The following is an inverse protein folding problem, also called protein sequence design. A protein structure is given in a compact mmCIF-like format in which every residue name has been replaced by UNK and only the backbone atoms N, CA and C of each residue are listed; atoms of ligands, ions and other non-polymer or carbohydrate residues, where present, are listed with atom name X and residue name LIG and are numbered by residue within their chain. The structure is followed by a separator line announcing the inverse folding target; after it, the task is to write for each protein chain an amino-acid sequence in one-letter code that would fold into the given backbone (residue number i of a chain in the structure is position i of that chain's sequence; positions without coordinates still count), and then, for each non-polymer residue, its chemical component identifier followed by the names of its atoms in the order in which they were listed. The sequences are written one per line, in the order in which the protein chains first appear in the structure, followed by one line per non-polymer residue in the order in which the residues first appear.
data_IF_811678480226
#
_entry.id   IF_811678480226
#
_cell.length_a   1.000
_cell.length_b   1.000
_cell.length_c   1.000
_cell.angle_alpha   90.00
_cell.angle_beta   90.00
_cell.angle_gamma   90.00
#
_symmetry.space_group_name_H-M   'P 1'
#
loop_
_entity.id
_entity.type
_entity.pdbx_description
1 polymer ?
#
# COMPACT_ATOMS: atom_id res chain seq x y z
N UNK A 1 18.06 30.61 16.86
CA UNK A 1 16.78 30.56 16.21
C UNK A 1 16.71 29.52 15.35
N UNK A 2 15.71 28.92 15.85
CA UNK A 2 14.88 28.01 14.75
C UNK A 2 15.27 26.80 13.95
N UNK A 3 14.96 26.02 13.76
CA UNK A 3 13.98 24.90 13.56
C UNK A 3 14.70 23.97 12.60
N UNK A 4 15.77 23.39 12.45
CA UNK A 4 15.57 21.66 11.73
C UNK A 4 14.01 21.23 11.63
N UNK A 5 13.86 21.34 10.00
CA UNK A 5 13.17 20.34 9.49
C UNK A 5 13.42 20.21 7.96
N UNK A 6 14.31 19.65 7.24
CA UNK A 6 14.69 19.09 6.22
C UNK A 6 15.50 18.25 5.87
N UNK A 7 14.97 17.11 5.24
CA UNK A 7 15.79 15.65 4.37
C UNK A 7 15.00 14.91 5.85
N UNK A 8 14.09 14.61 6.05
CA UNK A 8 13.08 13.31 6.44
C UNK A 8 12.41 12.69 5.23
N UNK A 9 12.69 13.19 4.33
CA UNK A 9 11.99 12.29 2.90
C UNK A 9 13.08 12.36 1.62
N UNK A 10 14.32 10.76 2.10
CA UNK A 10 15.21 10.15 1.09
C UNK A 10 14.36 8.83 1.66
N UNK A 11 12.89 8.91 1.36
CA UNK A 11 12.34 7.22 1.26
C UNK A 11 11.81 8.11 -0.33
N UNK A 12 11.79 7.05 -0.77
CA UNK A 12 11.29 6.89 -2.48
C UNK A 12 11.72 7.86 -3.25
N UNK A 13 13.64 7.72 -3.64
CA UNK A 13 14.22 7.85 -4.83
C UNK A 13 15.40 7.01 -5.50
N UNK A 14 15.57 5.72 -4.57
CA UNK A 14 16.18 4.78 -4.98
C UNK A 14 15.52 3.30 -4.40
N UNK A 15 15.73 2.49 -5.22
CA UNK A 15 15.74 0.82 -5.01
C UNK A 15 13.96 -0.15 -4.75
N UNK A 16 12.79 0.79 -4.96
CA UNK A 16 11.75 0.01 -4.71
C UNK A 16 10.98 0.06 -5.86
N UNK A 17 11.37 0.25 -7.03
CA UNK A 17 9.92 0.19 -8.28
C UNK A 17 10.43 -1.14 -9.02
N UNK A 18 10.95 -2.51 -8.37
CA UNK A 18 11.50 -3.41 -8.91
C UNK A 18 10.98 -4.65 -8.09
N UNK A 19 10.20 -4.73 -7.15
CA UNK A 19 9.93 -6.34 -6.91
C UNK A 19 8.53 -5.70 -5.48
N UNK A 20 8.03 -4.72 -5.70
CA UNK A 20 7.22 -4.13 -4.48
C UNK A 20 5.54 -4.09 -4.74
N UNK A 21 4.87 -4.19 -6.37
CA UNK A 21 4.25 -4.49 -7.35
C UNK A 21 3.67 -6.12 -7.02
N UNK A 22 3.95 -6.40 -5.41
CA UNK A 22 3.14 -7.27 -4.74
C UNK A 22 2.68 -7.35 -3.30
N UNK A 23 1.88 -6.08 -3.37
CA UNK A 23 1.21 -5.35 -2.27
C UNK A 23 -0.22 -5.13 -2.83
N UNK A 24 -0.95 -5.74 -2.11
CA UNK A 24 -2.38 -5.31 -2.14
C UNK A 24 -2.99 -3.55 -2.96
N UNK A 25 -1.91 -3.14 -2.93
CA UNK A 25 -1.96 -1.90 -3.50
C UNK A 25 -2.02 -1.91 -5.00
N UNK A 26 -0.88 -2.77 -5.73
CA UNK A 26 -1.13 -2.90 -7.25
C UNK A 26 -2.47 -3.52 -7.61
N UNK A 27 -2.82 -4.49 -6.70
CA UNK A 27 -4.27 -5.19 -6.89
C UNK A 27 -5.21 -4.69 -7.74
N UNK A 28 -5.76 -3.59 -6.66
CA UNK A 28 -6.44 -2.12 -6.06
C UNK A 28 -6.22 -1.19 -7.15
N UNK A 29 -4.68 -1.23 -7.61
CA UNK A 29 -4.32 -0.24 -8.99
C UNK A 29 -5.12 -1.24 -10.42
N UNK A 30 -4.93 -2.12 -10.56
CA UNK A 30 -5.60 -2.99 -11.68
C UNK A 30 -6.80 -2.84 -11.59
N UNK A 31 -7.22 -2.97 -10.70
CA UNK A 31 -8.79 -3.22 -10.75
C UNK A 31 -9.36 -1.65 -10.62
N UNK A 32 -8.77 -0.54 -10.70
CA UNK A 32 -8.90 0.46 -11.11
C UNK A 32 -9.88 1.47 -9.76
N UNK A 33 -9.30 0.71 -8.29
CA UNK A 33 -10.14 1.16 -7.59
C UNK A 33 -9.61 2.18 -6.81
N UNK A 34 -8.04 2.16 -7.15
CA UNK A 34 -7.16 3.46 -6.31
C UNK A 34 -5.91 3.88 -7.81
N UNK A 35 -5.56 5.18 -7.50
CA UNK A 35 -4.71 5.85 -8.04
C UNK A 35 -3.28 5.48 -7.66
N UNK A 36 -2.35 6.20 -8.36
CA UNK A 36 -0.79 5.98 -7.54
C UNK A 36 -0.86 7.02 -6.42
N UNK A 37 -1.49 8.47 -7.06
CA UNK A 37 -2.11 9.69 -5.93
C UNK A 37 -2.39 8.83 -4.51
N UNK A 38 -3.78 8.25 -4.57
CA UNK A 38 -4.60 7.85 -3.67
C UNK A 38 -3.59 6.82 -2.69
N UNK A 39 -2.67 5.67 -3.39
CA UNK A 39 -1.76 4.71 -2.81
C UNK A 39 -0.71 5.77 -1.94
N UNK A 40 -0.20 6.41 -2.15
CA UNK A 40 0.95 7.64 -1.52
C UNK A 40 0.14 8.53 -0.74
N UNK A 41 -1.09 8.96 -0.44
CA UNK A 41 -1.80 9.73 0.51
C UNK A 41 -2.03 8.12 1.85
N UNK A 42 -2.45 6.72 1.02
CA UNK A 42 -2.73 6.04 2.20
C UNK A 42 -1.64 5.69 3.02
N UNK A 43 -0.43 5.47 2.01
CA UNK A 43 0.84 5.69 2.89
C UNK A 43 1.52 6.39 3.57
N UNK A 44 1.11 7.47 3.68
CA UNK A 44 1.47 8.82 4.16
C UNK A 44 0.45 8.70 5.74
N UNK A 45 -0.68 7.99 5.67
CA UNK A 45 -1.22 8.23 6.72
C UNK A 45 -1.14 7.21 7.40
N UNK A 46 -0.69 6.12 6.57
CA UNK A 46 -0.25 4.72 7.95
C UNK A 46 1.14 4.85 8.22
N UNK A 47 1.76 5.81 7.88
CA UNK A 47 3.68 6.10 8.50
C UNK A 47 2.78 7.14 9.68
N UNK A 48 2.38 7.99 9.34
CA UNK A 48 1.42 8.98 10.27
C UNK A 48 1.00 8.23 11.73
N UNK A 49 0.17 6.90 11.55
CA UNK A 49 -0.28 6.32 12.88
C UNK A 49 0.60 5.17 13.22
N UNK A 50 1.37 4.65 12.00
CA UNK A 50 2.76 3.60 12.90
C UNK A 50 3.87 4.96 13.82
N UNK A 51 3.87 6.07 13.38
CA UNK A 51 4.70 6.88 14.02
C UNK A 51 4.23 7.46 15.77
N UNK A 52 2.97 7.21 15.70
CA UNK A 52 1.75 7.50 17.37
C UNK A 52 1.36 5.90 17.41
N UNK A 53 2.34 5.35 17.40
CA UNK A 53 2.69 3.75 17.78
C UNK A 53 1.27 3.16 17.24
N UNK A 54 1.07 3.11 16.73
CA UNK A 54 -0.74 2.31 15.88
C UNK A 54 -0.85 1.80 14.99
N UNK A 55 -0.20 0.28 14.66
CA UNK A 55 0.31 -0.04 13.61
C UNK A 55 -1.04 -0.82 12.91
N UNK A 56 -1.41 -0.01 11.75
CA UNK A 56 -2.95 -0.06 10.97
C UNK A 56 -2.24 -0.79 9.39
N UNK A 57 -2.97 -1.51 8.75
CA UNK A 57 -2.77 -1.61 7.31
C UNK A 57 -3.07 -1.32 6.65
N UNK A 58 -2.45 -0.78 5.70
CA UNK A 58 -2.72 -0.23 4.57
C UNK A 58 -4.48 -0.42 3.93
N UNK A 59 -4.61 -1.41 4.26
CA UNK A 59 -6.06 -1.43 3.10
C UNK A 59 -7.62 -0.78 4.09
N UNK A 60 -6.69 -1.10 5.02
CA UNK A 60 -7.62 -0.66 6.54
C UNK A 60 -7.76 1.04 6.73
N UNK A 61 -6.62 1.69 6.20
CA UNK A 61 -6.24 2.87 5.78
C UNK A 61 -6.83 3.41 5.36
N UNK A 62 -6.83 2.64 3.61
CA UNK A 62 -7.12 3.26 2.75
C UNK A 62 -9.14 3.02 3.08
N UNK A 63 -9.54 2.38 3.78
CA UNK A 63 -11.08 2.05 3.72
C UNK A 63 -11.28 3.43 4.98
N UNK A 64 -10.68 3.00 5.68
CA UNK A 64 -10.54 4.96 6.73
C UNK A 64 -11.05 6.00 6.06
N UNK A 65 -9.83 5.82 5.23
CA UNK A 65 -9.75 7.26 4.33
C UNK A 65 -11.38 7.17 3.21
N UNK A 66 -11.92 6.53 2.72
CA UNK A 66 -13.28 6.62 2.15
C UNK A 66 -12.56 6.58 0.65
N UNK A 67 -11.11 5.91 0.42
CA UNK A 67 -10.56 5.88 -0.64
C UNK A 67 -11.44 4.36 -1.46
N UNK A 68 -11.07 3.53 -0.80
CA UNK A 68 -11.48 1.92 -1.55
C UNK A 68 -13.04 1.69 -0.48
N UNK A 69 -13.94 1.25 -1.24
CA UNK A 69 -14.91 0.17 -0.18
C UNK A 69 -14.17 -1.33 0.53
N UNK A 70 -15.10 -1.87 1.52
CA UNK A 70 -14.18 -2.90 1.94
C UNK A 70 -14.19 -4.21 0.93
N UNK A 71 -15.22 -4.16 0.30
CA UNK A 71 -15.60 -5.13 -0.79
C UNK A 71 -14.15 -5.23 -1.96
N UNK A 72 -14.08 -3.63 -2.61
CA UNK A 72 -12.81 -3.48 -3.22
C UNK A 72 -11.31 -4.61 -2.90
N UNK A 73 -11.25 -4.04 -1.79
CA UNK A 73 -9.99 -4.36 -0.81
C UNK A 73 -10.16 -6.15 -0.60
N UNK A 74 -11.42 -6.85 -0.49
CA UNK A 74 -11.64 -8.03 -0.20
C UNK A 74 -11.09 -8.72 -1.46
N UNK A 75 -11.39 -8.20 -2.94
CA UNK A 75 -11.70 -8.59 -4.06
C UNK A 75 -10.23 -8.66 -4.72
N UNK A 76 -9.10 -7.67 -4.02
CA UNK A 76 -7.99 -7.50 -4.61
C UNK A 76 -6.87 -8.80 -3.76
N UNK A 77 -7.82 -8.86 -2.64
CA UNK A 77 -7.16 -9.86 -1.42
C UNK A 77 -7.39 -11.57 -2.01
N UNK A 78 -8.63 -11.67 -2.45
CA UNK A 78 -9.10 -13.01 -2.69
C UNK A 78 -8.57 -13.30 -4.49
N UNK A 79 -7.87 -12.38 -5.23
CA UNK A 79 -7.00 -12.33 -6.36
C UNK A 79 -5.72 -12.79 -6.14
N UNK A 80 -4.94 -11.47 -4.89
CA UNK A 80 -4.12 -11.94 -4.30
C UNK A 80 -3.29 -13.78 -4.00
N UNK A 81 -4.48 -13.88 -3.16
CA UNK A 81 -4.25 -15.30 -2.65
C UNK A 81 -4.34 -16.65 -3.82
N UNK A 82 -5.19 -16.21 -4.55
CA UNK A 82 -5.42 -16.47 -5.78
C UNK A 82 -4.01 -17.13 -6.97
N UNK A 83 -3.32 -16.13 -7.42
CA UNK A 83 -2.49 -15.97 -7.99
C UNK A 83 -0.70 -16.82 -7.24
N UNK A 84 -0.78 -16.47 -6.10
CA UNK A 84 0.26 -16.64 -4.99
C UNK A 84 -0.04 -18.54 -4.78
N UNK A 85 -1.23 -18.96 -4.64
CA UNK A 85 -1.83 -20.28 -4.69
C UNK A 85 -1.45 -21.02 -5.83
N UNK A 86 -1.86 -20.44 -7.16
CA UNK A 86 -1.20 -21.03 -8.38
C UNK A 86 0.35 -21.00 -8.66
N UNK A 87 0.80 -19.54 -8.50
CA UNK A 87 2.60 -19.61 -8.28
C UNK A 87 2.94 -20.88 -7.52
N UNK A 88 2.91 -21.05 -6.60
CA UNK A 88 2.99 -21.95 -5.64
C UNK A 88 2.74 -23.50 -6.13
N UNK A 89 1.87 -23.81 -7.17
CA UNK A 89 1.70 -25.18 -7.42
C UNK A 89 2.84 -25.21 -9.35
N UNK A 90 3.33 -24.70 -8.97
CA UNK A 90 4.54 -24.32 -10.67
C UNK A 90 6.00 -24.52 -9.69
N UNK A 91 6.60 -25.59 -9.56
CA UNK A 91 7.93 -25.66 -9.06
C UNK A 91 8.75 -25.11 -10.40
N UNK A 92 9.47 -24.10 -10.27
CA UNK A 92 10.65 -23.84 -11.39
C UNK A 92 11.39 -24.73 -11.80
#
# INVERSE_FOLDING_TARGET
MDSKKQSGNKWVEQERTRRIIGFIGGYLIDDGALTLADLDRGLERQLRLAAQGRQARLGEVLIEMGIIAPEQLERALKRQAKEEAEALKRPR
#
